data_IF_330305501619
#
_entry.id   IF_330305501619
#
_cell.length_a   1.000
_cell.length_b   1.000
_cell.length_c   1.000
_cell.angle_alpha   90.00
_cell.angle_beta   90.00
_cell.angle_gamma   90.00
#
_symmetry.space_group_name_H-M   'P 1'
#
loop_
_entity.id
_entity.type
_entity.pdbx_description
1 polymer ?
#
# COMPACT_ATOMS: atom_id res chain seq x y z
N UNK A 1 -9.21 -4.19 6.57
CA UNK A 1 -8.20 -3.25 6.19
C UNK A 1 -6.43 -3.35 5.42
N UNK A 2 -5.98 -2.96 4.61
CA UNK A 2 -5.03 -4.26 4.65
C UNK A 2 -3.83 -3.41 5.35
N UNK A 3 -2.26 -3.71 5.33
CA UNK A 3 -1.40 -3.25 5.95
C UNK A 3 -0.77 -2.44 4.81
N UNK A 4 -0.28 -1.12 5.60
CA UNK A 4 0.40 -0.45 4.72
C UNK A 4 1.60 -0.15 5.74
N UNK A 5 2.61 0.95 4.51
CA UNK A 5 3.86 1.70 5.12
C UNK A 5 3.41 3.23 5.26
N UNK A 6 4.05 4.08 5.84
CA UNK A 6 4.33 5.56 5.76
C UNK A 6 4.47 6.26 4.26
N UNK A 7 5.76 5.19 4.09
CA UNK A 7 6.38 5.78 2.74
C UNK A 7 5.93 5.38 1.37
N UNK A 8 5.28 4.02 1.77
CA UNK A 8 4.73 3.46 0.51
C UNK A 8 3.19 3.73 -0.16
N UNK A 9 2.23 3.91 1.20
CA UNK A 9 0.45 3.66 1.12
C UNK A 9 0.47 2.94 0.48
N UNK A 10 -0.67 2.84 -0.12
CA UNK A 10 -1.58 2.30 -0.99
C UNK A 10 -0.82 1.80 -2.32
N UNK A 11 0.22 2.26 -2.85
CA UNK A 11 1.20 1.71 -3.64
C UNK A 11 1.24 0.07 -3.99
N UNK A 12 1.77 -0.16 -2.27
CA UNK A 12 2.06 -1.53 -1.18
C UNK A 12 1.14 -2.19 -0.19
N UNK A 13 0.21 -1.50 -0.47
CA UNK A 13 -0.71 -2.25 0.71
C UNK A 13 -0.66 -3.97 0.49
N UNK A 14 -0.75 -3.98 1.26
CA UNK A 14 -0.72 -5.66 1.90
C UNK A 14 -2.01 -6.11 1.96
N UNK A 15 -1.97 -7.45 1.89
CA UNK A 15 -3.05 -8.36 2.77
C UNK A 15 -2.96 -10.05 3.06
N UNK A 16 -3.72 -10.26 3.49
CA UNK A 16 -3.71 -12.08 3.54
C UNK A 16 -4.71 -11.78 2.45
N UNK A 17 -4.22 -12.56 1.24
CA UNK A 17 -4.90 -13.24 -0.31
C UNK A 17 -5.46 -14.74 -0.25
N UNK A 18 -6.54 -14.95 -0.53
CA UNK A 18 -7.53 -15.76 -0.46
C UNK A 18 -6.87 -17.35 -1.41
N UNK A 19 -6.34 -18.38 -1.62
CA UNK A 19 -5.80 -19.14 -2.37
C UNK A 19 -6.83 -20.59 -2.14
N UNK A 20 -7.01 -21.02 -3.03
CA UNK A 20 -7.97 -22.15 -3.66
C UNK A 20 -7.48 -23.54 -3.40
N UNK A 21 -8.30 -24.73 -3.22
CA UNK A 21 -7.75 -26.46 -3.17
C UNK A 21 -6.77 -26.22 -4.43
N UNK A 22 -6.75 -25.74 -5.85
CA UNK A 22 -6.39 -25.57 -7.10
C UNK A 22 -5.36 -25.01 -6.94
N UNK A 23 -4.56 -23.91 -5.83
CA UNK A 23 -3.63 -22.66 -5.81
C UNK A 23 -4.09 -21.87 -6.24
N UNK A 24 -5.39 -21.50 -7.15
CA UNK A 24 -5.52 -20.40 -7.53
C UNK A 24 -5.99 -19.20 -7.11
N UNK A 25 -5.87 -17.91 -7.29
CA UNK A 25 -6.68 -16.90 -6.16
C UNK A 25 -8.24 -17.08 -6.64
N UNK A 26 -9.15 -17.40 -5.99
CA UNK A 26 -10.77 -16.55 -6.02
C UNK A 26 -10.91 -14.92 -7.22
N UNK A 27 -11.76 -14.64 -7.82
CA UNK A 27 -12.10 -13.56 -7.81
C UNK A 27 -13.14 -13.09 -6.85
N UNK A 28 -13.46 -11.58 -7.26
CA UNK A 28 -13.61 -10.54 -6.30
C UNK A 28 -15.38 -11.32 -5.95
N UNK A 29 -15.73 -11.50 -4.98
CA UNK A 29 -17.19 -11.50 -4.89
C UNK A 29 -17.78 -10.55 -4.60
N UNK A 30 -19.27 -10.51 -5.29
CA UNK A 30 -19.88 -9.50 -5.78
C UNK A 30 -20.78 -9.13 -4.32
N UNK A 31 -21.18 -8.85 -3.53
CA UNK A 31 -22.04 -8.41 -2.09
C UNK A 31 -23.28 -7.37 -2.71
N UNK A 32 -24.38 -8.30 -3.38
CA UNK A 32 -25.84 -7.31 -3.03
C UNK A 32 -26.31 -7.13 -1.93
N UNK A 33 -26.26 -5.74 -1.46
CA UNK A 33 -26.85 -5.30 -0.18
C UNK A 33 -27.86 -4.51 -0.85
N UNK A 34 -28.66 -4.88 -1.82
CA UNK A 34 -30.34 -4.24 -1.85
C UNK A 34 -30.49 -3.33 -2.36
N UNK A 35 -31.81 -2.81 -2.99
CA UNK A 35 -32.28 -1.69 -3.29
C UNK A 35 -31.45 -0.30 -3.69
N UNK A 36 -30.17 -0.34 -3.49
CA UNK A 36 -29.08 0.74 -4.11
C UNK A 36 -28.01 0.37 -5.11
N UNK A 37 -28.19 1.36 -6.17
CA UNK A 37 -28.18 0.62 -7.64
C UNK A 37 -25.98 0.66 -7.36
N UNK A 38 -25.33 0.29 -7.00
CA UNK A 38 -24.26 -0.23 -6.00
C UNK A 38 -24.15 -1.18 -5.35
N UNK A 39 -23.88 -2.50 -6.07
CA UNK A 39 -23.01 -3.62 -5.47
C UNK A 39 -21.48 -3.67 -4.82
N UNK A 40 -21.05 -3.91 -3.58
CA UNK A 40 -19.74 -3.95 -3.47
C UNK A 40 -19.06 -4.85 -4.04
N UNK A 41 -17.66 -5.14 -4.31
CA UNK A 41 -16.63 -6.08 -4.69
C UNK A 41 -16.40 -6.19 -3.42
N UNK A 42 -16.39 -7.16 -3.01
CA UNK A 42 -14.77 -7.36 -2.20
C UNK A 42 -14.23 -8.81 -2.39
N UNK A 43 -12.32 -8.68 -2.00
CA UNK A 43 -11.38 -9.95 -2.18
C UNK A 43 -11.06 -10.19 -0.71
N UNK A 44 -11.36 -10.19 0.04
CA UNK A 44 -11.11 -10.10 1.81
C UNK A 44 -11.25 -11.62 1.88
N UNK A 45 -10.83 -12.23 2.49
CA UNK A 45 -10.20 -13.91 2.28
C UNK A 45 -11.06 -14.66 2.97
N UNK A 46 -11.45 -13.72 3.73
CA UNK A 46 -13.12 -14.21 4.66
C UNK A 46 -14.54 -14.18 4.17
N UNK A 47 -14.59 -13.63 2.98
CA UNK A 47 -15.54 -13.99 1.92
C UNK A 47 -15.84 -15.33 1.48
N UNK A 48 -14.69 -16.15 1.45
CA UNK A 48 -14.09 -17.40 0.71
C UNK A 48 -14.30 -18.70 1.27
N UNK A 49 -15.78 -18.44 2.67
CA UNK A 49 -15.19 -19.99 3.43
C UNK A 49 -16.63 -20.91 2.81
N UNK A 50 -17.17 -20.97 1.73
CA UNK A 50 -17.93 -22.15 0.71
C UNK A 50 -19.26 -21.32 0.60
N UNK A 51 -19.12 -20.55 1.79
CA UNK A 51 -20.95 -19.90 2.11
C UNK A 51 -21.66 -19.70 0.47
N UNK A 52 -22.56 -18.80 0.52
CA UNK A 52 -23.29 -17.87 -0.17
C UNK A 52 -22.60 -18.00 -1.88
N UNK A 53 -22.37 -19.24 -2.01
CA UNK A 53 -22.09 -19.45 -3.69
C UNK A 53 -20.70 -19.33 -3.62
N UNK A 54 -20.13 -19.22 -3.07
CA UNK A 54 -18.43 -18.78 -2.87
C UNK A 54 -17.54 -20.11 -3.16
N UNK A 55 -16.10 -19.86 -3.35
CA UNK A 55 -15.16 -21.28 -3.37
C UNK A 55 -14.92 -20.76 -2.29
N UNK A 56 -14.50 -21.89 -0.92
CA UNK A 56 -13.37 -22.39 -0.54
C UNK A 56 -12.38 -21.89 -0.17
N UNK A 57 -11.99 -20.84 0.23
CA UNK A 57 -9.92 -20.86 0.18
C UNK A 57 -9.80 -22.00 1.14
N UNK A 58 -8.26 -22.68 0.81
CA UNK A 58 -7.84 -23.30 1.81
C UNK A 58 -6.41 -23.09 2.24
N UNK A 59 -5.67 -21.89 1.85
CA UNK A 59 -4.93 -21.14 2.26
C UNK A 59 -5.04 -19.75 1.99
N UNK A 60 -4.02 -19.48 3.19
CA UNK A 60 -3.83 -17.78 2.47
C UNK A 60 -2.52 -18.01 2.30
N UNK A 61 -2.41 -16.45 1.32
CA UNK A 61 -0.88 -16.48 1.01
C UNK A 61 -0.81 -14.43 1.01
N UNK A 62 0.53 -13.94 1.82
CA UNK A 62 0.83 -12.68 1.57
C UNK A 62 0.75 -11.98 0.11
N UNK A 63 -0.10 -11.10 -0.21
CA UNK A 63 -0.73 -9.85 -1.46
C UNK A 63 0.24 -8.90 -1.11
N UNK A 64 0.48 -7.86 -2.30
CA UNK A 64 0.39 -6.38 -2.66
C UNK A 64 -0.62 -5.63 -3.75
N UNK A 65 -0.70 -4.60 -3.27
CA UNK A 65 -1.34 -4.01 -4.38
C UNK A 65 -0.65 -3.94 -6.02
N UNK A 66 0.85 -3.83 -5.47
CA UNK A 66 1.60 -3.74 -6.49
C UNK A 66 1.54 -4.56 -7.76
N UNK A 67 1.08 -6.03 -6.81
CA UNK A 67 0.90 -7.03 -8.12
C UNK A 67 2.05 -8.43 -7.39
N UNK A 68 2.51 -8.28 -6.59
CA UNK A 68 3.51 -8.84 -5.57
C UNK A 68 2.61 -10.08 -5.05
N UNK A 69 2.65 -11.34 -4.85
CA UNK A 69 2.21 -12.84 -4.28
C UNK A 69 3.24 -13.36 -3.90
N UNK A 70 2.92 -13.59 -2.26
CA UNK A 70 4.01 -15.16 -1.68
C UNK A 70 3.32 -15.78 -2.17
N UNK A 71 5.03 -17.02 -2.09
CA UNK A 71 5.12 -18.12 -2.26
C UNK A 71 4.74 -19.49 -1.68
N UNK A 72 5.06 -18.69 -0.09
CA UNK A 72 4.58 -19.73 0.65
C UNK A 72 2.74 -19.34 1.25
N UNK A 73 2.05 -20.31 1.35
CA UNK A 73 1.16 -21.11 1.44
C UNK A 73 0.66 -21.07 3.09
N UNK A 74 -0.23 -20.53 3.74
CA UNK A 74 -0.50 -20.79 5.13
C UNK A 74 -1.97 -21.15 5.03
N UNK A 75 -2.28 -22.95 5.56
CA UNK A 75 -3.42 -23.70 5.94
C UNK A 75 -4.35 -22.85 6.34
N UNK A 76 -5.50 -22.64 6.40
CA UNK A 76 -6.62 -22.15 6.38
C UNK A 76 -7.91 -23.18 7.41
N UNK A 77 -7.55 -23.46 9.24
CA UNK A 77 -8.45 -24.39 9.56
C UNK A 77 -9.73 -23.67 9.76
N UNK A 78 -10.66 -24.32 9.02
CA UNK A 78 -11.89 -24.09 8.80
C UNK A 78 -12.75 -25.04 10.16
N UNK A 79 -12.36 -25.67 10.48
CA UNK A 79 -13.02 -26.54 11.30
C UNK A 79 -13.85 -25.93 12.42
N UNK A 80 -13.31 -24.64 12.70
CA UNK A 80 -13.98 -23.97 14.05
C UNK A 80 -15.10 -23.22 13.77
N UNK A 81 -15.53 -23.18 12.62
CA UNK A 81 -16.89 -22.17 11.87
C UNK A 81 -17.14 -21.24 12.01
N UNK A 82 -17.72 -20.36 12.51
CA UNK A 82 -17.22 -18.65 12.40
C UNK A 82 -16.10 -17.81 13.33
N UNK A 83 -15.79 -19.15 14.39
CA UNK A 83 -14.60 -18.16 14.90
C UNK A 83 -13.05 -17.90 14.00
N UNK A 84 -13.06 -18.80 13.33
CA UNK A 84 -11.97 -18.84 11.95
C UNK A 84 -12.17 -17.59 11.10
N UNK A 85 -13.32 -16.76 11.44
CA UNK A 85 -13.31 -15.32 10.60
C UNK A 85 -12.41 -14.44 11.83
N UNK A 86 -12.50 -14.91 13.15
CA UNK A 86 -11.68 -13.26 13.84
C UNK A 86 -10.57 -14.34 14.58
N UNK A 87 -10.38 -15.30 14.26
CA UNK A 87 -8.95 -15.39 15.35
C UNK A 87 -7.91 -16.43 14.11
N UNK A 88 -8.37 -16.65 13.19
CA UNK A 88 -7.03 -16.86 11.74
C UNK A 88 -5.85 -15.80 11.75
N UNK A 89 -4.64 -16.49 12.70
CA UNK A 89 -3.40 -15.66 12.18
C UNK A 89 -2.85 -15.93 10.64
N UNK A 90 -3.05 -14.29 10.64
CA UNK A 90 -2.53 -13.22 9.51
C UNK A 90 -0.93 -13.34 9.54
N UNK A 91 -0.15 -13.74 10.67
CA UNK A 91 1.02 -13.47 10.93
C UNK A 91 2.21 -13.96 9.90
N UNK A 92 2.07 -15.01 9.34
CA UNK A 92 2.61 -15.15 8.35
C UNK A 92 2.82 -14.55 7.33
N UNK A 93 1.68 -14.78 6.24
CA UNK A 93 1.14 -13.89 5.25
C UNK A 93 1.34 -11.88 5.48
N UNK A 94 1.56 -11.65 6.36
CA UNK A 94 1.80 -10.55 7.20
C UNK A 94 3.26 -10.29 6.74
N UNK A 95 4.72 -11.18 7.22
CA UNK A 95 6.05 -11.34 7.86
C UNK A 95 6.49 -11.60 6.33
N UNK A 96 5.87 -12.18 5.21
CA UNK A 96 6.07 -12.41 3.79
C UNK A 96 5.91 -10.92 3.58
N UNK A 97 5.01 -10.27 3.21
CA UNK A 97 4.57 -8.80 2.86
C UNK A 97 5.62 -7.37 3.48
N UNK A 98 5.67 -7.75 4.90
CA UNK A 98 6.82 -7.16 5.32
C UNK A 98 8.01 -6.88 5.13
N UNK A 99 8.74 -8.61 4.41
CA UNK A 99 10.07 -8.72 3.31
C UNK A 99 10.07 -8.12 2.28
N UNK A 100 8.80 -8.18 1.69
CA UNK A 100 8.78 -7.35 0.32
C UNK A 100 8.53 -6.26 0.35
N UNK A 101 8.02 -5.66 0.96
CA UNK A 101 8.08 -3.90 1.15
C UNK A 101 9.95 -3.89 1.54
N UNK A 102 10.83 -4.37 2.50
CA UNK A 102 12.05 -4.21 2.18
C UNK A 102 12.80 -4.75 1.16
N UNK A 103 11.89 -5.18 0.68
CA UNK A 103 12.79 -5.77 -0.92
C UNK A 103 12.56 -4.48 -1.72
N UNK A 104 11.44 -4.10 -2.01
CA UNK A 104 10.70 -2.82 -2.40
C UNK A 104 11.63 -1.69 -2.38
N UNK A 105 11.98 -1.65 -1.11
CA UNK A 105 12.78 -0.26 -0.52
C UNK A 105 14.66 -0.46 -1.00
N UNK A 106 14.98 -1.75 -0.59
CA UNK A 106 16.26 -1.77 -0.91
C UNK A 106 16.76 -1.65 -2.57
N UNK A 107 15.24 -1.87 -3.43
CA UNK A 107 15.54 -1.21 -4.41
C UNK A 107 14.79 -0.39 -5.36
N UNK A 108 14.75 0.81 -4.47
CA UNK A 108 14.28 1.99 -5.01
C UNK A 108 15.90 2.99 -4.36
N UNK A 109 15.91 4.63 -5.24
CA UNK A 109 17.28 5.34 -4.52
C UNK A 109 16.96 5.25 -3.19
N UNK A 110 18.16 5.37 -2.05
CA UNK A 110 18.12 5.76 -1.14
C UNK A 110 18.35 7.25 -1.10
N UNK A 111 17.56 7.57 0.04
CA UNK A 111 18.15 9.33 0.54
C UNK A 111 19.38 9.05 1.24
N UNK A 112 19.96 10.37 1.04
CA UNK A 112 20.78 10.29 2.34
C UNK A 112 20.68 10.31 3.29
N UNK A 113 21.68 9.74 4.29
CA UNK A 113 21.46 9.37 5.87
C UNK A 113 20.75 10.71 6.56
N UNK A 114 21.74 11.77 6.34
CA UNK A 114 21.45 13.26 6.58
C UNK A 114 19.80 13.77 6.71
N UNK A 115 19.97 13.34 5.75
CA UNK A 115 18.26 13.69 5.17
C UNK A 115 17.13 13.13 5.59
N UNK A 116 17.50 11.91 5.68
CA UNK A 116 16.34 10.80 6.35
C UNK A 116 16.48 11.49 7.94
N UNK A 117 17.59 11.82 8.62
CA UNK A 117 17.54 11.97 9.90
C UNK A 117 17.06 13.75 9.73
N UNK A 118 17.45 14.28 9.12
CA UNK A 118 16.30 15.63 9.36
C UNK A 118 14.70 15.36 8.94
N UNK A 119 14.36 14.55 8.10
CA UNK A 119 13.10 14.57 7.83
C UNK A 119 12.36 13.82 9.29
N UNK A 120 12.98 12.70 9.58
CA UNK A 120 12.90 12.10 10.80
C UNK A 120 12.44 13.21 12.04
N UNK A 121 13.40 14.12 12.44
CA UNK A 121 13.57 15.29 13.11
C UNK A 121 12.38 16.13 13.24
N UNK A 122 12.36 16.55 11.90
CA UNK A 122 11.43 17.63 11.63
C UNK A 122 9.86 16.98 11.70
N UNK A 123 9.66 15.11 11.56
CA UNK A 123 8.15 15.08 12.19
C UNK A 123 7.72 14.79 13.24
N UNK A 124 9.35 14.59 14.15
CA UNK A 124 9.28 14.73 15.97
C UNK A 124 8.60 16.27 16.08
N UNK A 125 9.39 17.27 15.46
CA UNK A 125 9.15 18.61 15.97
C UNK A 125 7.62 18.85 15.51
N UNK A 126 7.42 19.02 14.55
CA UNK A 126 5.59 19.07 13.76
C UNK A 126 4.67 18.21 14.65
N UNK A 127 4.69 16.88 14.89
CA UNK A 127 4.09 16.22 15.67
C UNK A 127 4.05 16.87 17.53
N UNK A 128 4.77 17.21 17.99
CA UNK A 128 4.65 18.32 19.19
C UNK A 128 4.45 19.55 19.14
N UNK A 129 4.52 20.18 17.52
CA UNK A 129 3.70 21.38 17.49
C UNK A 129 2.50 21.13 17.21
N UNK A 130 1.94 20.05 16.57
CA UNK A 130 0.28 19.52 16.41
C UNK A 130 -0.39 19.45 17.71
N UNK A 131 0.25 19.13 18.55
CA UNK A 131 -0.31 19.08 20.16
C UNK A 131 -0.26 20.17 20.41
N UNK A 132 1.05 21.00 20.64
CA UNK A 132 0.57 22.11 21.43
C UNK A 132 0.61 23.69 20.87
N UNK A 133 0.45 23.56 19.64
CA UNK A 133 0.23 24.93 19.20
C UNK A 133 -0.08 24.41 17.58
N UNK A 134 -1.65 23.76 17.48
CA UNK A 134 -2.31 23.47 16.16
C UNK A 134 -1.61 24.33 14.87
N UNK A 135 -2.26 25.81 15.27
CA UNK A 135 -2.11 26.76 13.74
C UNK A 135 -1.18 27.05 13.15
N UNK A 136 -0.01 27.05 14.70
CA UNK A 136 1.69 27.03 13.95
C UNK A 136 2.32 25.97 13.13
N UNK A 137 1.41 24.35 13.91
CA UNK A 137 2.05 23.36 12.72
C UNK A 137 1.64 23.33 11.32
N UNK A 138 -0.08 23.80 11.03
CA UNK A 138 -0.74 24.29 9.70
C UNK A 138 0.06 25.58 9.36
N UNK A 139 0.44 26.56 10.06
CA UNK A 139 1.18 27.68 9.07
C UNK A 139 2.69 26.92 8.53
N UNK A 140 3.22 25.92 9.64
CA UNK A 140 4.52 25.14 9.43
C UNK A 140 4.40 24.31 8.16
N UNK A 141 3.20 23.56 8.01
CA UNK A 141 3.08 22.59 6.75
C UNK A 141 2.75 23.36 5.79
N UNK A 142 2.09 24.52 5.68
CA UNK A 142 1.55 25.20 4.58
C UNK A 142 2.97 25.72 3.51
N UNK A 143 3.95 25.88 4.52
CA UNK A 143 5.41 26.27 4.10
C UNK A 143 6.12 25.39 3.57
N UNK A 144 6.28 23.90 4.02
CA UNK A 144 6.93 22.86 3.40
C UNK A 144 5.98 22.40 2.34
N UNK A 145 4.70 22.61 2.22
CA UNK A 145 3.38 22.38 1.12
C UNK A 145 4.70 23.26 -0.21
N UNK A 146 4.22 24.63 0.07
CA UNK A 146 5.01 25.10 -0.93
C UNK A 146 6.67 24.99 -1.40
N UNK A 147 7.30 24.61 -0.24
CA UNK A 147 9.07 24.27 -0.70
C UNK A 147 8.54 23.30 -1.53
N UNK A 148 7.94 22.12 -1.07
CA UNK A 148 7.80 21.23 -1.31
C UNK A 148 7.44 20.71 -3.29
N UNK A 149 6.79 21.81 -3.58
CA UNK A 149 5.35 21.67 -4.51
C UNK A 149 6.57 22.66 -5.46
N UNK A 150 7.37 23.34 -4.94
CA UNK A 150 8.57 23.93 -5.58
C UNK A 150 9.55 22.87 -6.21
N UNK A 151 10.11 22.57 -5.58
CA UNK A 151 11.16 21.46 -5.26
C UNK A 151 10.61 20.48 -6.60
N UNK A 152 9.74 19.96 -5.97
CA UNK A 152 9.07 18.72 -6.72
C UNK A 152 8.77 18.84 -8.33
N UNK A 153 7.91 20.24 -8.59
CA UNK A 153 7.94 20.60 -9.96
C UNK A 153 8.98 20.61 -11.09
N UNK A 154 10.86 21.41 -9.95
CA UNK A 154 12.14 21.12 -10.79
C UNK A 154 12.52 19.95 -11.12
N UNK A 155 12.51 19.43 -9.78
CA UNK A 155 13.02 17.42 -10.10
C UNK A 155 11.78 16.58 -10.88
N UNK A 156 10.32 17.43 -11.14
CA UNK A 156 9.31 16.40 -12.26
C UNK A 156 10.13 16.71 -13.57
N UNK A 157 10.45 18.02 -13.85
CA UNK A 157 10.71 18.89 -14.77
C UNK A 157 12.29 18.07 -15.70
N UNK A 158 13.10 17.49 -14.54
CA UNK A 158 14.30 17.18 -15.11
C UNK A 158 14.15 15.66 -15.53
N UNK A 159 13.53 14.57 -14.77
CA UNK A 159 12.98 13.84 -15.09
C UNK A 159 12.25 13.02 -16.20
N UNK A 160 11.48 14.44 -16.90
CA UNK A 160 10.99 14.54 -17.52
C UNK A 160 11.97 14.41 -18.70
N UNK A 161 13.15 15.32 -19.01
CA UNK A 161 13.41 15.48 -19.81
C UNK A 161 14.59 14.54 -19.67
N UNK A 162 14.70 14.00 -19.14
CA UNK A 162 15.72 12.48 -18.98
C UNK A 162 14.86 11.25 -19.89
N UNK A 163 13.86 11.22 -20.29
CA UNK A 163 13.28 10.60 -21.55
C UNK A 163 13.17 9.22 -20.87
N UNK A 164 13.15 8.67 -19.01
CA UNK A 164 13.54 7.58 -18.78
C UNK A 164 11.66 6.74 -18.74
N UNK A 165 11.94 5.79 -19.08
CA UNK A 165 10.25 4.61 -18.97
C UNK A 165 9.87 5.04 -17.24
N UNK A 166 8.47 4.78 -17.12
CA UNK A 166 8.03 4.94 -16.18
C UNK A 166 8.57 3.70 -15.24
N UNK A 167 8.43 2.32 -15.85
CA UNK A 167 9.04 1.39 -15.23
C UNK A 167 10.63 1.56 -14.56
N UNK A 168 11.66 2.58 -15.02
CA UNK A 168 12.56 2.86 -14.33
C UNK A 168 12.52 3.70 -12.96
N UNK A 169 11.61 4.80 -13.29
CA UNK A 169 11.26 5.36 -12.48
C UNK A 169 9.97 5.03 -11.54
N UNK A 170 9.34 4.28 -11.61
CA UNK A 170 8.36 3.54 -10.85
C UNK A 170 9.74 2.72 -9.16
N UNK A 171 10.57 2.16 -10.14
CA UNK A 171 11.42 1.25 -9.70
C UNK A 171 12.35 1.89 -8.93
N UNK A 172 12.69 3.05 -9.10
CA UNK A 172 13.57 4.06 -8.61
C UNK A 172 12.83 5.21 -7.72
N UNK A 173 11.44 4.97 -7.64
CA UNK A 173 10.63 5.58 -6.11
C UNK A 173 10.25 4.32 -5.68
N UNK A 174 10.74 3.14 -5.90
CA UNK A 174 9.51 2.04 -5.06
C UNK A 174 8.16 2.18 -5.30
N UNK A 175 7.76 2.78 -6.51
CA UNK A 175 6.50 2.97 -6.75
C UNK A 175 5.88 2.06 -7.90
N UNK A 176 4.38 1.26 -8.21
CA UNK A 176 4.52 0.90 -9.52
C UNK A 176 4.55 2.31 -10.29
N UNK A 177 4.50 1.45 -11.78
CA UNK A 177 4.33 2.75 -13.21
C UNK A 177 2.80 3.54 -13.09
N UNK A 178 2.05 3.29 -12.94
CA UNK A 178 0.66 3.73 -13.08
C UNK A 178 0.73 5.19 -11.74
N UNK A 179 1.46 4.74 -10.26
CA UNK A 179 1.64 5.36 -9.25
C UNK A 179 2.78 6.43 -9.39
N UNK A 180 4.03 6.12 -10.43
CA UNK A 180 5.37 7.24 -10.91
C UNK A 180 4.85 7.85 -11.48
N UNK A 181 3.62 7.92 -12.66
CA UNK A 181 3.24 8.42 -13.59
C UNK A 181 2.28 9.08 -12.83
N UNK A 182 1.15 9.05 -12.42
CA UNK A 182 0.05 9.58 -11.49
C UNK A 182 1.28 10.82 -10.62
N UNK A 183 2.44 10.45 -10.19
CA UNK A 183 3.32 11.26 -8.61
C UNK A 183 4.01 12.33 -9.72
N UNK A 184 4.13 11.88 -10.76
CA UNK A 184 4.81 13.23 -11.90
C UNK A 184 4.14 14.32 -12.29
N UNK A 185 2.85 13.65 -12.37
CA UNK A 185 1.69 14.60 -13.18
C UNK A 185 1.32 15.61 -11.92
N UNK A 186 1.09 14.87 -10.50
CA UNK A 186 0.84 15.63 -9.62
C UNK A 186 2.03 16.69 -9.52
N UNK A 187 3.38 16.50 -9.60
CA UNK A 187 4.34 17.47 -9.87
C UNK A 187 4.32 18.72 -10.66
N UNK A 188 4.41 17.74 -11.83
CA UNK A 188 4.15 18.79 -12.86
C UNK A 188 2.66 19.92 -13.23
N UNK A 189 2.01 19.88 -12.32
CA UNK A 189 0.56 20.33 -12.72
C UNK A 189 0.53 21.31 -11.42
N UNK A 190 1.57 21.30 -10.42
CA UNK A 190 1.21 22.01 -9.23
C UNK A 190 1.60 23.58 -9.62
N UNK A 191 0.51 24.36 -9.54
CA UNK A 191 1.27 25.49 -9.81
C UNK A 191 1.39 26.82 -8.11
#
# INVERSE_FOLDING_TARGET
MGWQTEQFGSSHEGRAGAVLADGSEPKPVYLDVGSGGGGHTTSHWRVYDGTLGTRRATHLRGSCACGWRGTRRYAIDWSHGDEVRYDTDTSGPHADWVRHIGEVEARSIPLPAELQDLLGRLGEQLGALAMDAPLAALKAVAALERTTGRIGREAAANVEADELSWEVIGKALGLTEAEARSRLIHYSLRH
#
